data_IF_394124088517
#
_entry.id   IF_394124088517
#
_cell.length_a   1.000
_cell.length_b   1.000
_cell.length_c   1.000
_cell.angle_alpha   90.00
_cell.angle_beta   90.00
_cell.angle_gamma   90.00
#
_symmetry.space_group_name_H-M   'P 1'
#
loop_
_entity.id
_entity.type
_entity.pdbx_description
1 polymer ?
#
# COMPACT_ATOMS: atom_id res chain seq x y z
N UNK A 1 5.78 25.37 21.96
CA UNK A 1 5.72 24.44 21.49
C UNK A 1 5.90 24.26 20.53
N UNK A 2 6.34 24.96 19.41
CA UNK A 2 6.27 24.38 18.35
C UNK A 2 7.49 23.50 18.01
N UNK A 3 7.49 22.47 17.58
CA UNK A 3 8.53 21.42 17.27
C UNK A 3 8.05 21.75 15.66
N UNK A 4 9.80 22.44 14.67
CA UNK A 4 9.79 22.60 13.29
C UNK A 4 9.57 21.10 12.85
N UNK A 5 8.33 20.99 12.04
CA UNK A 5 8.50 19.81 11.53
C UNK A 5 9.19 19.78 9.89
N UNK A 6 9.64 20.88 9.74
CA UNK A 6 10.07 21.07 7.96
C UNK A 6 11.57 20.46 7.80
N UNK A 7 12.23 20.55 8.88
CA UNK A 7 13.44 18.98 8.27
C UNK A 7 12.89 17.89 8.81
N UNK A 8 12.20 17.34 9.10
CA UNK A 8 11.58 16.08 9.13
C UNK A 8 10.77 16.21 7.98
N UNK A 9 9.84 16.77 7.55
CA UNK A 9 9.08 16.92 6.52
C UNK A 9 9.91 16.45 5.13
N UNK A 10 11.20 17.49 5.15
CA UNK A 10 12.12 17.02 3.70
C UNK A 10 13.19 16.22 3.70
N UNK A 11 13.61 15.83 4.82
CA UNK A 11 14.05 13.90 5.15
C UNK A 11 13.16 13.57 4.77
N UNK A 12 12.08 13.14 5.37
CA UNK A 12 11.40 12.09 4.62
C UNK A 12 10.63 11.65 3.55
N UNK A 13 10.35 13.59 2.51
CA UNK A 13 10.51 13.40 1.41
C UNK A 13 11.35 13.17 0.17
N UNK A 14 12.70 13.18 1.10
CA UNK A 14 13.77 12.57 -0.10
C UNK A 14 13.83 11.46 0.09
N UNK A 15 13.32 10.89 1.59
CA UNK A 15 13.89 9.27 1.71
C UNK A 15 12.62 8.60 0.34
N UNK A 16 11.55 8.65 0.48
CA UNK A 16 10.25 8.60 -0.28
C UNK A 16 10.64 8.71 -1.83
N UNK A 17 11.56 9.72 -2.16
CA UNK A 17 11.62 9.94 -3.60
C UNK A 17 12.75 8.92 -3.94
N UNK A 18 13.94 8.86 -2.69
CA UNK A 18 14.78 8.11 -3.03
C UNK A 18 14.58 6.38 -3.71
N UNK A 19 13.65 6.14 -2.87
CA UNK A 19 13.10 4.58 -2.97
C UNK A 19 11.63 4.19 -3.99
N UNK A 20 11.19 5.10 -3.44
CA UNK A 20 9.72 4.76 -4.66
C UNK A 20 9.67 6.27 -6.12
N UNK A 21 10.32 7.37 -5.91
CA UNK A 21 10.68 7.97 -7.06
C UNK A 21 9.08 9.15 -6.64
N UNK A 22 9.09 9.27 -5.38
CA UNK A 22 7.94 10.25 -4.80
C UNK A 22 8.16 11.51 -4.83
N UNK A 23 8.04 12.09 -5.77
CA UNK A 23 7.85 13.84 -5.62
C UNK A 23 7.12 14.85 -4.42
N UNK A 24 7.38 15.42 -4.67
CA UNK A 24 6.71 16.94 -3.48
C UNK A 24 5.36 16.84 -3.57
N UNK A 25 4.61 16.46 -4.62
CA UNK A 25 3.41 16.57 -5.03
C UNK A 25 2.36 15.47 -4.47
N UNK A 26 3.27 14.20 -4.57
CA UNK A 26 2.32 12.80 -3.95
C UNK A 26 2.86 12.61 -2.75
N UNK A 27 4.18 13.50 -2.31
CA UNK A 27 3.97 13.17 -0.62
C UNK A 27 3.08 13.79 0.10
N UNK A 28 2.65 15.48 -0.45
CA UNK A 28 1.54 15.77 0.05
C UNK A 28 0.26 14.98 -0.43
N UNK A 29 -0.25 14.61 -0.95
CA UNK A 29 -1.24 13.62 -1.10
C UNK A 29 -1.18 12.50 -0.15
N UNK A 30 -0.06 11.95 0.48
CA UNK A 30 0.52 11.02 1.20
C UNK A 30 0.15 11.75 2.73
N UNK A 31 0.60 12.85 2.81
CA UNK A 31 0.35 13.40 4.24
C UNK A 31 -0.81 13.94 4.57
N UNK A 32 -1.87 14.25 3.34
CA UNK A 32 -3.18 14.63 3.55
C UNK A 32 -3.66 12.99 4.11
N UNK A 33 -3.74 12.24 3.09
CA UNK A 33 -4.18 11.03 3.79
C UNK A 33 -3.70 10.02 5.27
N UNK A 34 -2.35 10.21 5.57
CA UNK A 34 -2.04 9.87 6.73
C UNK A 34 -0.54 10.87 6.78
N UNK A 35 -1.14 11.55 7.89
CA UNK A 35 -0.35 12.61 8.58
C UNK A 35 0.51 11.72 9.09
N UNK A 36 0.53 10.62 9.63
CA UNK A 36 1.92 10.17 10.35
C UNK A 36 2.52 9.45 9.75
N UNK A 37 2.87 9.47 8.43
CA UNK A 37 3.60 9.46 7.43
C UNK A 37 4.65 9.62 8.00
N UNK A 38 4.63 11.32 7.75
CA UNK A 38 6.05 12.02 7.72
C UNK A 38 7.02 11.51 9.20
N UNK A 39 6.65 10.23 9.92
CA UNK A 39 7.38 9.94 11.01
C UNK A 39 7.07 8.96 11.05
N UNK A 40 7.38 7.98 10.07
CA UNK A 40 7.79 6.28 9.62
C UNK A 40 8.64 6.22 9.45
N UNK A 41 9.47 4.85 10.07
CA UNK A 41 10.58 4.48 10.54
C UNK A 41 10.98 4.05 8.64
N UNK A 42 12.08 4.09 8.92
CA UNK A 42 13.34 4.04 7.19
C UNK A 42 12.84 2.53 6.79
N UNK A 43 12.98 1.57 7.86
CA UNK A 43 13.64 0.26 7.76
C UNK A 43 12.45 -0.40 7.55
N UNK A 44 10.87 -0.45 8.49
CA UNK A 44 9.59 -0.80 8.14
C UNK A 44 9.25 -0.15 6.71
N UNK A 45 9.25 1.03 6.34
CA UNK A 45 9.14 1.43 4.80
C UNK A 45 9.61 0.69 3.87
N UNK A 46 10.97 0.01 4.14
CA UNK A 46 11.83 -0.66 2.89
C UNK A 46 11.32 -1.86 2.95
N UNK A 47 10.92 -2.37 3.71
CA UNK A 47 10.52 -3.74 3.91
C UNK A 47 9.30 -3.89 3.00
N UNK A 48 8.21 -3.15 3.42
CA UNK A 48 7.01 -2.80 2.80
C UNK A 48 7.01 -2.86 0.97
N UNK A 49 7.96 -1.44 0.91
CA UNK A 49 8.25 -1.48 -0.32
C UNK A 49 8.74 -2.67 -1.17
N UNK A 50 9.49 -3.36 -0.67
CA UNK A 50 10.22 -4.71 -1.06
C UNK A 50 9.72 -5.29 -1.04
N UNK A 51 8.31 -5.47 -0.31
CA UNK A 51 7.18 -6.46 -0.79
C UNK A 51 6.97 -6.56 -1.65
N UNK A 52 5.95 -5.04 -1.72
CA UNK A 52 5.14 -4.64 -3.14
C UNK A 52 5.90 -4.58 -4.09
N UNK A 53 7.14 -4.81 -4.39
CA UNK A 53 7.87 -5.09 -5.61
C UNK A 53 8.08 -6.65 -5.87
N UNK A 54 8.20 -7.17 -4.52
CA UNK A 54 8.40 -8.45 -5.12
C UNK A 54 7.41 -9.60 -5.82
N UNK A 55 6.07 -8.51 -5.33
CA UNK A 55 4.93 -9.10 -6.00
C UNK A 55 4.82 -9.08 -7.34
N UNK A 56 5.40 -8.27 -7.73
CA UNK A 56 5.61 -8.16 -9.68
C UNK A 56 4.98 -6.41 -10.09
N UNK A 57 5.57 -6.10 -9.24
CA UNK A 57 4.54 -4.52 -9.17
C UNK A 57 6.22 -3.82 -9.64
N UNK A 58 5.79 -2.95 -10.92
CA UNK A 58 6.91 -1.87 -11.27
C UNK A 58 6.82 -0.55 -10.03
N UNK A 59 7.96 0.44 -10.39
CA UNK A 59 8.37 1.28 -9.37
C UNK A 59 6.85 2.33 -9.83
N UNK A 60 6.56 2.61 -10.80
CA UNK A 60 5.76 3.51 -11.10
C UNK A 60 3.93 2.91 -10.66
N UNK A 61 3.80 1.58 -10.24
CA UNK A 61 3.17 0.94 -10.21
C UNK A 61 2.75 0.95 -8.49
N UNK A 62 4.26 0.76 -8.00
CA UNK A 62 4.17 0.70 -6.19
C UNK A 62 4.03 2.36 -6.03
N UNK A 63 4.22 3.75 -6.50
CA UNK A 63 4.12 4.96 -6.38
C UNK A 63 2.67 5.11 -6.31
N UNK A 64 2.29 4.58 -7.43
CA UNK A 64 0.79 4.99 -7.52
C UNK A 64 -0.15 4.23 -6.71
N UNK A 65 0.26 2.76 -5.83
CA UNK A 65 -0.81 2.50 -4.64
C UNK A 65 -0.23 3.34 -3.76
N UNK A 66 1.09 3.73 -3.32
CA UNK A 66 0.80 4.04 -1.97
C UNK A 66 0.50 5.70 -2.09
N UNK A 67 0.59 6.31 -3.36
CA UNK A 67 -0.37 7.55 -3.24
C UNK A 67 -2.03 7.35 -2.80
N UNK A 68 -2.50 6.55 -3.15
CA UNK A 68 -3.58 5.82 -3.22
C UNK A 68 -4.33 5.35 -2.15
N UNK A 69 -2.55 4.59 -1.04
CA UNK A 69 -3.15 4.26 0.11
C UNK A 69 -1.70 3.85 0.90
N UNK A 70 -1.78 5.40 1.29
CA UNK A 70 -0.35 5.29 2.24
C UNK A 70 -0.52 4.39 3.06
N UNK A 71 -1.59 3.64 4.06
CA UNK A 71 -1.01 2.41 4.47
C UNK A 71 -0.56 1.60 4.48
N UNK A 72 -0.36 1.17 2.86
CA UNK A 72 0.27 -0.11 2.46
C UNK A 72 2.12 0.03 3.55
N UNK A 73 2.35 1.20 3.76
CA UNK A 73 3.66 1.29 3.97
C UNK A 73 4.13 1.18 5.37
N UNK A 74 2.38 1.08 6.14
CA UNK A 74 2.56 0.61 7.55
C UNK A 74 1.74 -0.44 7.92
N UNK A 75 1.32 -1.16 7.93
CA UNK A 75 0.20 -2.22 7.96
C UNK A 75 1.33 -3.47 8.18
N UNK A 76 0.69 -4.56 8.68
CA UNK A 76 1.39 -5.96 9.51
C UNK A 76 1.57 -7.08 7.94
N UNK A 77 2.75 -6.96 7.61
CA UNK A 77 3.32 -7.42 6.75
C UNK A 77 3.13 -9.13 6.57
N UNK A 78 2.60 -9.06 7.40
CA UNK A 78 2.37 -11.01 7.36
C UNK A 78 1.04 -11.12 6.94
N UNK A 79 0.41 -9.94 7.62
CA UNK A 79 -1.40 -10.10 7.10
C UNK A 79 -1.10 -9.56 5.11
N UNK A 80 -0.30 -8.37 5.03
CA UNK A 80 -0.36 -8.17 3.22
C UNK A 80 0.07 -9.43 2.58
N UNK A 81 1.06 -10.20 3.62
CA UNK A 81 1.28 -11.47 3.03
C UNK A 81 0.36 -12.38 2.35
N UNK A 82 -0.61 -12.52 3.71
CA UNK A 82 -1.46 -13.50 3.27
C UNK A 82 -2.97 -13.00 2.41
N UNK A 83 -3.19 -11.68 2.70
CA UNK A 83 -3.94 -11.77 1.55
C UNK A 83 -3.79 -11.36 0.12
N UNK A 84 -2.38 -10.96 -0.07
CA UNK A 84 -1.94 -11.36 -1.98
C UNK A 84 -1.92 -12.54 -1.95
N UNK A 85 -1.42 -13.71 -1.32
CA UNK A 85 -1.56 -14.74 -1.63
C UNK A 85 -2.66 -15.89 -1.73
N UNK A 86 -4.01 -15.25 -1.19
CA UNK A 86 -5.13 -15.38 -1.02
C UNK A 86 -5.47 -15.17 -2.88
N UNK A 87 -5.35 -13.84 -3.08
CA UNK A 87 -5.19 -13.24 -4.70
C UNK A 87 -4.72 -13.90 -6.05
N UNK A 88 -3.77 -13.98 -5.44
CA UNK A 88 -3.07 -14.93 -6.54
C UNK A 88 -3.87 -16.40 -6.65
N UNK A 89 -3.90 -16.87 -5.35
CA UNK A 89 -4.60 -18.19 -5.61
C UNK A 89 -5.64 -18.93 -5.68
N UNK A 90 -6.75 -17.89 -5.29
CA UNK A 90 -8.05 -17.97 -4.98
C UNK A 90 -9.08 -17.10 -5.95
N UNK A 91 -8.39 -15.70 -6.03
CA UNK A 91 -9.38 -15.03 -6.82
C UNK A 91 -8.62 -14.66 -8.03
N UNK A 92 -7.82 -15.07 -8.51
CA UNK A 92 -7.45 -14.99 -10.05
C UNK A 92 -7.55 -13.89 -10.76
N UNK A 93 -7.24 -12.92 -10.30
CA UNK A 93 -7.31 -11.26 -11.14
C UNK A 93 -5.93 -10.84 -11.68
N UNK A 94 -6.09 -9.73 -12.41
CA UNK A 94 -4.56 -9.39 -12.67
C UNK A 94 -4.39 -8.69 -11.83
N UNK A 95 -3.06 -8.44 -11.74
CA UNK A 95 -2.58 -7.76 -10.38
C UNK A 95 -2.64 -5.99 -10.94
N UNK A 96 -2.94 -5.80 -11.88
CA UNK A 96 -3.76 -4.34 -12.02
C UNK A 96 -5.08 -3.66 -11.06
N UNK A 97 -5.39 -5.02 -11.12
CA UNK A 97 -6.74 -4.52 -9.85
C UNK A 97 -6.42 -3.94 -8.63
N UNK A 98 -5.11 -4.31 -8.20
CA UNK A 98 -4.92 -4.33 -6.49
C UNK A 98 -4.17 -2.40 -6.97
N UNK A 99 -3.51 -2.04 -8.20
CA UNK A 99 -3.17 -1.10 -8.32
C UNK A 99 -4.54 -0.31 -8.40
N UNK A 100 -5.26 -0.63 -9.09
CA UNK A 100 -6.37 0.23 -9.08
C UNK A 100 -7.09 0.63 -7.54
N UNK A 101 -6.96 -0.61 -6.77
CA UNK A 101 -7.99 -0.93 -5.34
C UNK A 101 -6.52 -1.67 -4.19
N UNK A 102 -5.63 -0.66 -3.81
CA UNK A 102 -4.57 -1.18 -3.07
C UNK A 102 -5.20 -1.49 -1.66
N UNK A 103 -6.52 -0.35 -1.47
CA UNK A 103 -7.17 -0.97 -0.12
C UNK A 103 -7.17 -2.13 0.32
N UNK A 104 -7.47 -3.32 -1.16
CA UNK A 104 -7.30 -4.52 -0.65
C UNK A 104 -6.84 -5.31 0.34
N UNK A 105 -5.42 -4.54 0.34
CA UNK A 105 -4.37 -5.19 1.68
C UNK A 105 -4.79 -4.63 2.84
N UNK A 106 -5.70 -3.74 2.97
CA UNK A 106 -5.84 -3.80 4.63
C UNK A 106 -7.03 -3.93 4.90
N UNK A 107 -7.62 -4.86 4.13
CA UNK A 107 -9.00 -5.69 5.18
C UNK A 107 -8.50 -6.97 5.25
N UNK A 108 -9.44 -7.07 6.55
CA UNK A 108 -9.25 -8.94 7.09
C UNK A 108 -9.54 -10.05 6.19
N UNK A 109 -8.66 -10.91 5.90
CA UNK A 109 -8.96 -12.15 5.19
C UNK A 109 -10.45 -12.70 5.28
N UNK A 110 -10.15 -12.81 6.86
CA UNK A 110 -11.58 -14.25 7.15
C UNK A 110 -12.52 -13.17 7.29
N UNK A 111 -12.45 -12.05 7.58
CA UNK A 111 -13.79 -11.38 8.14
C UNK A 111 -14.56 -10.56 6.28
N UNK A 112 -13.03 -10.28 5.59
CA UNK A 112 -14.01 -9.60 4.64
C UNK A 112 -14.00 -10.36 3.20
N UNK A 113 -12.69 -10.56 3.06
CA UNK A 113 -12.05 -11.03 1.85
C UNK A 113 -12.50 -12.05 1.46
N UNK A 114 -12.41 -13.01 2.25
CA UNK A 114 -12.96 -14.30 1.32
C UNK A 114 -14.82 -14.52 1.55
N UNK A 115 -14.95 -13.75 2.64
CA UNK A 115 -16.78 -13.76 2.82
C UNK A 115 -17.02 -12.78 0.95
N UNK A 116 -16.62 -12.08 0.89
CA UNK A 116 -17.29 -11.26 0.00
C UNK A 116 -16.86 -12.02 -1.59
N UNK A 117 -15.48 -12.40 -1.65
CA UNK A 117 -15.31 -13.69 -2.93
C UNK A 117 -16.08 -14.46 -2.75
N UNK A 118 -16.60 -15.18 -2.41
CA UNK A 118 -17.17 -16.38 -2.04
C UNK A 118 -19.01 -15.48 -2.45
N UNK A 119 -18.98 -14.62 -2.24
CA UNK A 119 -20.80 -14.03 -2.35
C UNK A 119 -20.41 -13.52 -4.04
N UNK A 120 -19.24 -12.73 -4.54
CA UNK A 120 -19.46 -12.49 -5.85
C UNK A 120 -19.19 -14.04 -6.45
N UNK A 121 -18.87 -15.16 -6.65
CA UNK A 121 -18.53 -16.24 -7.12
C UNK A 121 -19.64 -16.99 -7.62
N UNK A 122 -20.45 -17.00 -5.48
CA UNK A 122 -21.76 -17.57 -5.64
C UNK A 122 -23.04 -17.02 -6.62
N UNK A 123 -22.97 -15.92 -6.55
CA UNK A 123 -23.68 -15.11 -7.26
C UNK A 123 -23.52 -14.65 -9.13
N UNK A 124 -22.49 -15.57 -9.53
CA UNK A 124 -21.72 -15.57 -10.66
C UNK A 124 -21.45 -13.90 -11.29
N UNK A 125 -21.30 -13.13 -10.14
CA UNK A 125 -20.90 -11.44 -10.44
C UNK A 125 -19.11 -11.94 -10.95
N UNK A 126 -16.75 -12.25 -11.64
CA UNK A 126 -16.59 -12.21 -11.38
C UNK A 126 -16.23 -12.03 -11.58
N UNK A 127 -16.49 -10.51 -11.15
CA UNK A 127 -15.24 -9.62 -10.94
C UNK A 127 -15.05 -8.79 -12.15
#
# INVERSE_FOLDING_TARGET
>A
IGIDLKPKLLCQQSFLNSIIDLGPEDFGRVLEKMPQSVSLSNTPVVKHVDFIKDCGFSLQQVRKMVVGCPQLLALNLDIMKLNFDYFQTEMGRALDDLVTFPAFFTYGLESTVKPRHKMVAKKGLXY
#
